data_IF_867650877131
#
_entry.id   IF_867650877131
#
_cell.length_a   1.000
_cell.length_b   1.000
_cell.length_c   1.000
_cell.angle_alpha   90.00
_cell.angle_beta   90.00
_cell.angle_gamma   90.00
#
_symmetry.space_group_name_H-M   'P 1'
#
loop_
_entity.id
_entity.type
_entity.pdbx_description
1 polymer ?
#
# COMPACT_ATOMS: atom_id res chain seq x y z
N UNK A 1 17.60 1.68 8.42
CA UNK A 1 16.94 0.67 9.16
C UNK A 1 16.88 -0.85 8.56
N UNK A 2 16.70 -1.95 9.46
CA UNK A 2 16.92 -3.05 9.02
C UNK A 2 15.70 -4.26 8.83
N UNK A 3 16.22 -5.35 8.67
CA UNK A 3 15.31 -6.20 7.94
C UNK A 3 14.31 -6.94 9.58
N UNK A 4 14.91 -6.35 10.49
CA UNK A 4 14.28 -6.83 11.86
C UNK A 4 13.43 -5.76 11.90
N UNK A 5 13.36 -4.51 11.80
CA UNK A 5 11.84 -3.34 12.09
C UNK A 5 10.61 -3.84 10.86
N UNK A 6 11.17 -4.92 9.80
CA UNK A 6 9.40 -5.39 8.82
C UNK A 6 9.48 -6.42 10.04
N UNK A 7 10.56 -7.07 9.93
CA UNK A 7 10.07 -8.82 10.77
C UNK A 7 9.07 -8.54 12.49
N UNK A 8 9.32 -7.08 12.66
CA UNK A 8 9.16 -7.28 14.07
C UNK A 8 7.68 -6.46 13.94
N UNK A 9 7.07 -5.69 12.66
CA UNK A 9 6.02 -4.96 12.47
C UNK A 9 4.91 -5.97 11.71
N UNK A 10 5.22 -7.30 11.06
CA UNK A 10 4.96 -8.48 10.57
C UNK A 10 4.48 -9.37 11.56
N UNK A 11 5.28 -9.46 12.92
CA UNK A 11 4.68 -9.96 14.55
C UNK A 11 3.90 -9.53 14.68
N UNK A 12 3.63 -8.03 14.75
CA UNK A 12 2.33 -7.69 15.82
C UNK A 12 1.35 -7.15 14.87
N UNK A 13 1.35 -7.41 13.42
CA UNK A 13 0.28 -6.90 12.36
C UNK A 13 -0.30 -8.77 12.79
N UNK A 14 0.13 -9.67 12.65
CA UNK A 14 -0.46 -11.19 13.48
C UNK A 14 -0.88 -11.67 14.45
N UNK A 15 -0.35 -10.33 15.48
CA UNK A 15 -0.57 -10.42 17.19
C UNK A 15 -2.08 -9.77 17.43
N UNK A 16 -3.05 -10.52 17.34
CA UNK A 16 -4.33 -9.44 17.96
C UNK A 16 -4.13 -8.63 19.35
N UNK A 17 -3.31 -9.22 20.28
CA UNK A 17 -3.48 -8.18 21.31
C UNK A 17 -2.12 -7.18 21.48
N UNK A 18 -1.79 -7.05 20.13
CA UNK A 18 -0.17 -6.51 19.41
C UNK A 18 -0.98 -4.40 19.98
N UNK A 19 -0.46 -3.68 20.85
CA UNK A 19 -0.98 -2.24 20.82
C UNK A 19 -0.90 -1.86 19.61
N UNK A 20 -1.92 -1.32 19.17
CA UNK A 20 -2.50 -0.50 17.63
C UNK A 20 -1.15 0.59 17.55
N UNK A 21 -1.48 1.63 18.66
CA UNK A 21 -0.76 2.98 18.30
C UNK A 21 1.24 2.82 18.56
N UNK A 22 1.67 1.69 18.57
CA UNK A 22 2.94 1.25 18.72
C UNK A 22 3.03 0.46 17.29
N UNK A 23 2.29 -0.48 17.05
CA UNK A 23 2.07 -1.12 15.60
C UNK A 23 2.29 0.63 14.28
N UNK A 24 1.36 1.22 15.22
CA UNK A 24 1.05 2.33 13.69
C UNK A 24 2.72 2.95 14.01
N UNK A 25 3.06 3.49 14.77
CA UNK A 25 4.26 4.41 15.02
C UNK A 25 5.16 3.64 14.32
N UNK A 26 5.59 2.15 14.27
CA UNK A 26 6.49 1.52 14.08
C UNK A 26 6.36 1.22 12.27
N UNK A 27 5.45 1.27 12.08
CA UNK A 27 4.79 1.31 10.35
C UNK A 27 5.18 3.19 9.98
N UNK A 28 4.92 3.70 10.52
CA UNK A 28 5.09 5.23 9.98
C UNK A 28 6.64 5.23 10.04
N UNK A 29 7.68 5.04 11.35
CA UNK A 29 9.05 5.15 11.33
C UNK A 29 9.49 4.28 10.32
N UNK A 30 9.02 3.16 9.91
CA UNK A 30 9.41 2.62 8.31
C UNK A 30 9.09 3.25 7.28
N UNK A 31 8.27 3.54 6.53
CA UNK A 31 7.71 4.17 5.79
C UNK A 31 8.69 5.23 6.14
N UNK A 32 9.03 6.40 7.28
CA UNK A 32 9.98 7.72 7.08
C UNK A 32 11.59 7.59 6.81
N UNK A 33 12.31 6.39 6.71
CA UNK A 33 13.50 6.18 7.64
C UNK A 33 13.70 4.82 6.41
N UNK A 34 12.66 3.88 5.53
CA UNK A 34 13.25 2.71 5.10
C UNK A 34 13.49 2.82 3.87
N UNK A 35 14.75 1.75 2.97
CA UNK A 35 15.19 2.34 2.20
C UNK A 35 14.30 1.67 0.99
N UNK A 36 14.66 1.84 -0.24
CA UNK A 36 13.65 0.95 -1.41
C UNK A 36 14.55 -0.54 -1.75
N UNK A 37 15.26 -0.85 -0.95
CA UNK A 37 15.87 -2.38 -0.90
C UNK A 37 14.78 -2.84 -0.28
N UNK A 38 13.97 -2.64 0.88
CA UNK A 38 12.52 -3.11 1.68
C UNK A 38 11.61 -3.66 0.54
N UNK A 39 11.22 -3.11 -0.66
CA UNK A 39 10.04 -2.73 -1.42
C UNK A 39 9.77 -4.31 -1.65
N UNK A 40 10.44 -5.13 -2.22
CA UNK A 40 10.37 -6.41 -2.07
C UNK A 40 9.67 -7.43 -1.68
N UNK A 41 9.96 -7.53 -0.33
CA UNK A 41 9.65 -7.55 0.77
C UNK A 41 8.22 -7.22 1.29
N UNK A 42 7.58 -6.40 1.38
CA UNK A 42 6.65 -5.13 1.91
C UNK A 42 5.49 -6.01 1.13
N UNK A 43 6.27 -5.67 -0.36
CA UNK A 43 4.95 -6.11 -1.20
C UNK A 43 4.57 -7.54 -1.65
N UNK A 44 5.56 -8.32 -1.39
CA UNK A 44 4.80 -9.93 -0.97
C UNK A 44 4.17 -9.94 0.30
N UNK A 45 4.38 -9.10 1.07
CA UNK A 45 3.80 -9.12 2.48
C UNK A 45 2.62 -8.51 2.77
N UNK A 46 2.41 -7.39 1.60
CA UNK A 46 1.51 -6.65 1.57
C UNK A 46 0.14 -7.48 0.65
N UNK A 47 0.52 -8.46 -0.33
CA UNK A 47 -0.18 -9.88 -1.16
C UNK A 47 -0.74 -10.64 -0.15
N UNK A 48 0.22 -11.18 0.61
CA UNK A 48 -0.11 -12.10 1.23
C UNK A 48 -1.44 -11.53 2.64
N UNK A 49 -1.12 -10.42 2.89
CA UNK A 49 -2.71 -9.88 3.92
C UNK A 49 -4.03 -9.48 2.95
N UNK A 50 -3.92 -9.30 1.79
CA UNK A 50 -4.72 -9.13 1.05
C UNK A 50 -5.52 -10.65 0.93
N UNK A 51 -4.47 -11.78 0.42
CA UNK A 51 -5.05 -13.34 0.49
C UNK A 51 -6.07 -13.42 1.89
N UNK A 52 -5.23 -13.42 2.78
CA UNK A 52 -5.63 -13.40 4.04
C UNK A 52 -6.37 -12.77 4.23
N UNK A 53 -7.65 -12.14 3.20
CA UNK A 53 -8.16 -11.04 4.06
C UNK A 53 -8.10 -10.06 5.20
N UNK A 54 -6.76 -9.95 5.36
CA UNK A 54 -6.39 -8.44 6.92
C UNK A 54 -6.41 -7.19 6.41
N UNK A 55 -7.52 -6.79 5.98
CA UNK A 55 -7.53 -5.47 6.05
C UNK A 55 -6.91 -4.47 6.89
N UNK A 56 -6.26 -4.77 8.19
CA UNK A 56 -5.91 -4.29 9.22
C UNK A 56 -4.14 -4.22 8.27
N UNK A 57 -3.73 -5.05 8.26
CA UNK A 57 -2.27 -5.23 7.82
C UNK A 57 -2.11 -5.08 6.33
N UNK A 58 -3.11 -5.04 5.59
CA UNK A 58 -3.42 -4.53 4.34
C UNK A 58 -2.68 -2.81 4.19
N UNK A 59 -3.82 -2.15 4.93
CA UNK A 59 -3.54 -1.01 5.43
C UNK A 59 -2.29 -0.37 5.80
N UNK A 60 -1.70 -0.89 6.64
CA UNK A 60 -0.44 -0.22 7.35
C UNK A 60 0.84 -0.76 5.99
N UNK A 61 0.88 -1.65 5.98
CA UNK A 61 1.67 -2.30 4.78
C UNK A 61 1.88 -1.52 3.68
N UNK A 62 0.54 -1.27 3.01
CA UNK A 62 0.34 -0.61 2.12
C UNK A 62 0.59 0.84 2.19
N UNK A 63 0.61 1.60 3.24
CA UNK A 63 1.04 2.92 3.90
C UNK A 63 2.48 3.00 3.76
N UNK A 64 2.99 1.88 4.40
CA UNK A 64 4.54 1.29 4.38
C UNK A 64 5.21 2.00 2.81
N UNK A 65 4.42 1.30 1.62
CA UNK A 65 4.65 0.60 0.74
C UNK A 65 4.54 1.94 -0.15
N UNK A 66 3.79 2.60 0.15
CA UNK A 66 3.39 4.03 -0.50
C UNK A 66 4.68 5.27 0.29
N UNK A 67 5.12 5.00 1.35
CA UNK A 67 6.47 6.13 1.91
C UNK A 67 7.48 5.56 1.73
N UNK A 68 7.82 4.51 1.04
CA UNK A 68 9.21 4.27 0.83
C UNK A 68 9.41 3.92 -0.57
N UNK A 69 8.14 3.80 -1.82
CA UNK A 69 8.26 3.49 -3.11
C UNK A 69 7.66 4.79 -3.76
N UNK A 70 6.97 5.86 -2.75
CA UNK A 70 6.53 6.73 -3.56
C UNK A 70 5.24 6.36 -4.63
N UNK A 71 5.62 7.43 -5.71
CA UNK A 71 4.57 7.01 -6.91
C UNK A 71 5.32 6.09 -7.60
N UNK A 72 6.24 5.05 -7.37
CA UNK A 72 7.06 4.43 -8.20
C UNK A 72 6.02 2.59 -7.31
N UNK A 73 5.29 2.74 -6.47
CA UNK A 73 4.60 1.77 -5.63
C UNK A 73 3.25 2.01 -5.80
N UNK A 74 2.68 2.75 -6.87
CA UNK A 74 0.89 2.78 -7.29
C UNK A 74 0.90 1.25 -7.64
N UNK A 75 1.66 0.90 -9.09
CA UNK A 75 0.82 -0.35 -9.50
C UNK A 75 0.43 -1.86 -8.67
N UNK A 76 1.65 -1.36 -7.33
CA UNK A 76 1.12 -2.11 -6.35
C UNK A 76 -0.20 -1.90 -5.50
N UNK A 77 -0.23 -0.51 -5.00
CA UNK A 77 -1.10 -0.61 -3.80
C UNK A 77 -2.55 -0.43 -4.52
N UNK A 78 -2.80 0.16 -6.21
CA UNK A 78 -3.94 0.06 -6.70
C UNK A 78 -4.34 -1.56 -6.79
N UNK A 79 -3.59 -2.73 -7.15
CA UNK A 79 -3.72 -3.78 -7.26
C UNK A 79 -4.45 -4.54 -5.85
N UNK A 80 -4.09 -4.28 -4.49
CA UNK A 80 -4.15 -4.39 -3.18
C UNK A 80 -5.40 -3.48 -2.65
N UNK A 81 -5.63 -2.52 -3.27
CA UNK A 81 -6.92 -1.20 -3.17
C UNK A 81 -8.14 -2.39 -4.08
N UNK A 82 -7.94 -3.06 -4.84
CA UNK A 82 -8.64 -3.19 -6.09
C UNK A 82 -9.76 -4.28 -5.10
N UNK A 83 -9.13 -4.93 -4.09
CA UNK A 83 -9.88 -6.30 -4.04
C UNK A 83 -10.47 -5.53 -2.24
N UNK A 84 -11.64 -6.13 -2.26
CA UNK A 84 -12.61 -5.92 -1.63
C UNK A 84 -12.41 -6.68 -0.06
N UNK A 85 -12.29 -6.34 1.14
CA UNK A 85 -11.81 -7.22 2.30
C UNK A 85 -13.17 -6.59 3.15
N UNK A 86 -14.11 -6.13 2.64
CA UNK A 86 -15.16 -5.67 4.00
C UNK A 86 -15.00 -4.24 5.18
N UNK A 87 -13.60 -3.86 4.30
CA UNK A 87 -12.81 -2.59 5.18
C UNK A 87 -13.61 -1.37 4.47
N UNK A 88 -13.08 0.08 5.40
CA UNK A 88 -13.86 1.20 4.68
C UNK A 88 -12.24 1.37 3.51
N UNK A 89 -11.48 1.18 3.77
CA UNK A 89 -10.41 1.42 3.00
C UNK A 89 -9.57 2.98 2.52
N UNK A 90 -10.21 4.23 3.40
CA UNK A 90 -10.01 5.44 3.37
C UNK A 90 -8.66 5.61 3.14
N UNK A 91 -7.82 5.38 4.21
CA UNK A 91 -6.45 5.69 4.21
C UNK A 91 -5.31 4.91 3.10
N UNK A 92 -6.11 3.66 3.17
CA UNK A 92 -5.26 2.99 1.58
C UNK A 92 -5.33 4.19 0.58
N UNK A 93 -6.74 4.52 0.27
CA UNK A 93 -7.20 5.08 -0.78
C UNK A 93 -6.97 6.34 -0.82
N UNK A 94 -6.50 7.63 0.46
CA UNK A 94 -5.79 8.75 0.60
C UNK A 94 -4.45 8.60 0.23
N UNK A 95 -3.62 7.28 0.45
CA UNK A 95 -2.53 7.25 -0.49
C UNK A 95 -1.80 7.44 -1.55
N UNK A 96 -2.75 6.84 -2.32
CA UNK A 96 -2.99 6.60 -3.53
C UNK A 96 -3.10 8.12 -4.12
N UNK A 97 -4.42 8.90 -3.50
CA UNK A 97 -4.68 10.47 -3.62
C UNK A 97 -3.51 10.85 -3.88
N UNK A 98 -2.63 11.08 -2.85
CA UNK A 98 -1.72 11.68 -2.49
C UNK A 98 -0.69 11.59 -3.36
N UNK A 99 -0.27 10.15 -3.51
CA UNK A 99 0.70 9.92 -4.85
C UNK A 99 0.69 10.47 -5.89
N UNK A 100 -0.89 10.29 -6.37
CA UNK A 100 -1.15 10.81 -7.78
C UNK A 100 -0.97 12.46 -8.12
N UNK A 101 -1.18 12.91 -6.82
CA UNK A 101 -0.73 14.23 -6.99
C UNK A 101 0.75 14.73 -6.80
N UNK A 102 1.09 14.31 -5.72
CA UNK A 102 2.84 14.68 -5.74
C UNK A 102 3.45 14.56 -6.79
N UNK A 103 2.93 13.46 -7.53
CA UNK A 103 3.91 13.16 -9.39
C UNK A 103 2.65 12.82 -10.14
N UNK A 104 2.17 14.10 -10.71
CA UNK A 104 1.10 13.43 -11.47
C UNK A 104 1.22 12.97 -13.00
N UNK A 105 2.74 13.38 -13.60
CA UNK A 105 3.07 12.57 -14.62
C UNK A 105 3.58 11.28 -14.65
N UNK A 106 4.09 11.05 -13.95
CA UNK A 106 4.55 9.89 -13.20
C UNK A 106 3.46 8.52 -13.11
N UNK A 107 2.41 9.22 -12.10
CA UNK A 107 1.24 8.55 -11.82
C UNK A 107 0.49 7.89 -12.65
N UNK A 108 0.11 9.02 -13.82
CA UNK A 108 -0.41 8.71 -15.10
C UNK A 108 0.12 8.14 -16.43
N UNK A 109 1.66 7.54 -15.95
CA UNK A 109 2.12 6.76 -17.30
C UNK A 109 2.46 5.17 -16.25
N UNK A 110 2.26 5.13 -14.89
CA UNK A 110 2.16 4.05 -14.45
C UNK A 110 0.36 3.44 -14.20
N UNK A 111 -0.63 4.14 -14.00
CA UNK A 111 -1.87 3.68 -13.87
C UNK A 111 -2.29 3.63 -15.60
N UNK A 112 -2.04 4.32 -16.54
CA UNK A 112 -2.64 4.03 -17.43
C UNK A 112 -3.10 2.83 -18.11
N UNK A 113 -1.47 2.01 -18.11
CA UNK A 113 -1.54 0.88 -18.61
C UNK A 113 -2.74 -0.60 -18.15
N UNK A 114 -2.65 0.14 -16.18
CA UNK A 114 -3.37 -0.60 -15.67
C UNK A 114 -5.48 -0.63 -16.06
N UNK A 115 -5.51 0.08 -16.05
CA UNK A 115 -7.12 0.57 -17.23
C UNK A 115 -7.11 -0.01 -18.13
N UNK A 116 -6.75 -1.71 -18.22
CA UNK A 116 -7.02 -2.19 -19.68
C UNK A 116 -6.90 -4.07 -18.80
N UNK A 117 -6.27 -3.79 -17.50
CA UNK A 117 -5.44 -5.15 -17.08
C UNK A 117 -7.34 -6.06 -16.79
N UNK A 118 -6.68 -7.64 -17.17
CA UNK A 118 -7.80 -8.69 -17.04
C UNK A 118 -8.62 -8.46 -15.78
N UNK A 119 -8.03 -8.08 -14.32
CA UNK A 119 -8.60 -7.64 -13.95
C UNK A 119 -9.47 -6.96 -13.79
N UNK A 120 -10.97 -7.04 -13.97
CA UNK A 120 -11.93 -5.56 -13.91
C UNK A 120 -11.69 -4.48 -12.44
N UNK A 121 -11.36 -5.21 -11.52
CA UNK A 121 -11.74 -4.61 -10.29
C UNK A 121 -10.06 -3.67 -10.01
N UNK A 122 -9.09 -4.35 -10.56
CA UNK A 122 -7.92 -3.30 -10.74
C UNK A 122 -7.93 -2.41 -11.82
N UNK A 123 -8.67 -2.41 -13.09
CA UNK A 123 -9.14 -1.59 -14.05
C UNK A 123 -10.07 -0.27 -13.68
N UNK A 124 -11.02 -0.82 -13.12
CA UNK A 124 -11.90 0.15 -11.93
C UNK A 124 -11.16 1.29 -11.19
N UNK A 125 -10.52 0.70 -10.54
CA UNK A 125 -9.80 1.11 -9.48
C UNK A 125 -8.55 1.73 -10.57
N UNK A 126 -7.34 1.98 -11.06
CA UNK A 126 -6.64 2.68 -11.86
C UNK A 126 -7.67 3.50 -12.21
N UNK A 127 -8.52 3.15 -12.86
CA UNK A 127 -9.41 4.32 -13.92
C UNK A 127 -9.88 5.61 -12.43
N UNK A 128 -10.46 4.77 -11.13
CA UNK A 128 -10.72 5.96 -10.35
C UNK A 128 -9.53 6.80 -9.72
N UNK A 129 -8.57 6.32 -9.61
CA UNK A 129 -7.06 6.99 -8.99
C UNK A 129 -7.16 8.09 -9.86
N UNK A 130 -7.07 7.93 -11.41
CA UNK A 130 -6.58 8.96 -12.46
C UNK A 130 -7.65 9.84 -12.29
N UNK A 131 -8.77 9.73 -12.02
CA UNK A 131 -9.80 10.86 -11.83
C UNK A 131 -9.19 12.24 -10.51
N UNK A 132 -7.92 11.81 -9.52
CA UNK A 132 -7.57 12.27 -8.79
C UNK A 132 -6.14 13.37 -9.82
N UNK A 133 -5.83 13.27 -10.80
CA UNK A 133 -4.97 14.07 -11.65
C UNK A 133 -5.48 15.31 -11.51
N UNK A 134 -4.28 16.47 -11.06
CA UNK A 134 -4.87 18.09 -10.99
C UNK A 134 -5.23 18.61 -12.24
#
# INVERSE_FOLDING_TARGET
>A
MTDDGITRLLAMLDDLDADVDATIDLADEIAATGGPELLPRLEAELGRAVEERNGYARELLGGVVAGIGGTGGLPVLVRASAVDLGDDQDGLAAEIVDLVQADPKQAEALLRPLTEDDDLAVAHRADWALRFLP
#
